data_IF_394598297512
#
_entry.id   IF_394598297512
#
_cell.length_a   1.000
_cell.length_b   1.000
_cell.length_c   1.000
_cell.angle_alpha   90.00
_cell.angle_beta   90.00
_cell.angle_gamma   90.00
#
_symmetry.space_group_name_H-M   'P 1'
#
loop_
_entity.id
_entity.type
_entity.pdbx_description
1 polymer ?
#
# COMPACT_ATOMS: atom_id res chain seq x y z
N UNK A 1 2.15 1.05 7.27
CA UNK A 1 2.37 1.96 6.84
C UNK A 1 1.40 2.75 6.94
N UNK A 2 1.80 4.25 7.59
CA UNK A 2 0.85 5.27 7.65
C UNK A 2 1.26 6.49 6.50
N UNK A 3 0.16 6.10 5.74
CA UNK A 3 0.14 7.15 4.48
C UNK A 3 -0.46 8.96 4.84
N UNK A 4 -0.63 9.02 6.28
CA UNK A 4 -1.01 10.61 6.14
C UNK A 4 -1.06 10.64 7.49
N UNK A 5 -0.11 11.08 8.29
CA UNK A 5 0.03 11.60 9.80
C UNK A 5 -0.44 12.49 9.99
N UNK A 6 -1.82 12.10 10.65
CA UNK A 6 -2.57 13.57 11.08
C UNK A 6 -2.39 13.48 12.54
N UNK A 7 -1.79 14.93 12.67
CA UNK A 7 -1.39 15.04 14.56
C UNK A 7 -2.55 14.18 15.35
N UNK A 8 -2.07 13.52 16.23
CA UNK A 8 -2.66 12.46 17.31
C UNK A 8 -3.42 11.61 16.22
N UNK A 9 -3.01 11.05 15.26
CA UNK A 9 -3.44 9.76 14.60
C UNK A 9 -2.97 9.01 15.49
N UNK A 10 -4.10 7.95 15.62
CA UNK A 10 -3.88 6.88 15.68
C UNK A 10 -2.50 5.60 15.01
N UNK A 11 -1.49 5.24 15.88
CA UNK A 11 -0.94 4.04 14.92
C UNK A 11 -1.52 2.80 14.69
N UNK A 12 -1.36 2.43 13.35
CA UNK A 12 -2.00 1.87 12.07
C UNK A 12 -1.04 0.42 11.73
N UNK A 13 -1.72 -0.90 11.90
CA UNK A 13 -1.18 -1.84 10.88
C UNK A 13 -2.17 -1.89 9.46
N UNK A 14 -0.95 -2.08 8.68
CA UNK A 14 -1.66 -1.98 6.87
C UNK A 14 -1.19 -3.79 6.11
N UNK A 15 -2.67 -4.09 6.48
CA UNK A 15 -2.29 -5.85 5.08
C UNK A 15 -2.59 -5.33 3.99
N UNK A 16 -1.55 -5.77 3.26
CA UNK A 16 -1.78 -5.56 1.94
C UNK A 16 -2.21 -6.47 1.25
N UNK A 17 -3.29 -7.05 0.29
CA UNK A 17 -3.70 -8.30 -0.11
C UNK A 17 -3.73 -8.07 -1.99
N UNK A 18 -3.47 -8.67 -2.98
CA UNK A 18 -3.83 -8.41 -4.24
C UNK A 18 -4.55 -9.80 -4.38
N UNK A 19 -5.03 -9.97 -6.15
CA UNK A 19 -5.56 -10.68 -6.36
C UNK A 19 -4.20 -12.12 -6.66
N UNK A 20 -4.63 -13.06 -6.79
CA UNK A 20 -3.76 -14.39 -6.97
C UNK A 20 -3.20 -14.54 -8.06
N UNK A 21 -3.87 -14.10 -9.41
CA UNK A 21 -3.53 -14.05 -10.80
C UNK A 21 -2.73 -12.97 -11.06
N UNK A 22 -3.06 -11.65 -10.76
CA UNK A 22 -2.16 -10.41 -10.71
C UNK A 22 -0.72 -10.61 -10.00
N UNK A 23 -0.57 -11.46 -8.71
CA UNK A 23 -0.03 -11.66 -8.25
C UNK A 23 1.52 -12.61 -9.11
N UNK A 24 0.64 -13.78 -9.26
CA UNK A 24 1.30 -14.50 -10.16
C UNK A 24 2.20 -14.01 -11.42
N UNK A 25 1.45 -13.09 -12.45
CA UNK A 25 1.70 -12.28 -13.28
C UNK A 25 3.20 -10.92 -13.09
N UNK A 26 2.74 -10.29 -11.94
CA UNK A 26 4.04 -9.94 -11.03
C UNK A 26 5.33 -10.95 -10.62
N UNK A 27 5.28 -12.16 -10.59
CA UNK A 27 5.93 -12.95 -10.33
C UNK A 27 6.79 -13.25 -11.79
N UNK A 28 6.34 -13.14 -13.09
CA UNK A 28 6.71 -13.47 -14.04
C UNK A 28 7.23 -12.36 -14.91
N UNK A 29 6.87 -11.13 -14.63
CA UNK A 29 7.16 -9.87 -15.21
C UNK A 29 7.46 -8.68 -14.47
N UNK A 30 7.99 -9.16 -12.88
CA UNK A 30 7.87 -7.68 -11.92
C UNK A 30 6.81 -6.26 -12.08
N UNK A 31 5.52 -6.84 -13.00
CA UNK A 31 4.77 -5.30 -13.45
C UNK A 31 3.00 -6.06 -12.97
N UNK A 32 2.34 -5.32 -12.87
CA UNK A 32 1.14 -5.42 -12.19
C UNK A 32 0.76 -5.31 -13.95
N UNK A 33 -0.53 -6.76 -13.94
CA UNK A 33 -1.43 -6.54 -14.60
C UNK A 33 -2.72 -5.66 -15.22
N UNK A 34 -2.94 -5.00 -16.27
CA UNK A 34 -4.40 -4.23 -16.05
C UNK A 34 -5.29 -4.70 -15.37
N UNK A 35 -6.15 -4.28 -14.67
CA UNK A 35 -7.03 -3.85 -13.41
C UNK A 35 -6.62 -5.56 -12.36
N UNK A 36 -5.28 -4.85 -12.08
CA UNK A 36 -5.02 -5.41 -10.79
C UNK A 36 -6.02 -4.20 -9.73
N UNK A 37 -6.26 -5.07 -8.42
CA UNK A 37 -6.66 -4.14 -7.41
C UNK A 37 -5.85 -4.43 -6.47
N UNK A 38 -5.78 -3.88 -5.55
CA UNK A 38 -4.97 -3.79 -4.02
C UNK A 38 -6.08 -3.43 -3.09
N UNK A 39 -6.23 -4.36 -2.07
CA UNK A 39 -6.96 -4.14 -0.43
C UNK A 39 -5.88 -4.09 0.58
N UNK A 40 -5.77 -2.54 0.66
CA UNK A 40 -5.31 -2.39 1.99
C UNK A 40 -5.76 -1.76 3.00
N UNK A 41 -5.96 -3.33 3.95
CA UNK A 41 -6.87 -3.79 5.43
C UNK A 41 -6.45 -2.44 6.15
N UNK A 42 -7.28 -1.59 7.13
CA UNK A 42 -6.04 -0.60 8.13
C UNK A 42 -6.74 -1.15 9.56
N UNK A 43 -6.12 -1.85 10.04
CA UNK A 43 -6.03 -2.17 11.38
C UNK A 43 -5.81 -1.23 12.81
N UNK A 44 -6.20 -0.90 13.86
CA UNK A 44 -5.62 -0.46 15.18
C UNK A 44 -4.12 -0.88 15.31
N UNK A 45 -3.52 -0.65 16.20
CA UNK A 45 -2.03 -0.89 16.57
C UNK A 45 -2.02 -0.81 18.00
N UNK A 46 -1.70 -1.95 19.12
CA UNK A 46 -1.73 -1.41 20.48
C UNK A 46 -0.38 -2.28 20.49
N UNK A 47 0.64 -1.55 21.82
CA UNK A 47 2.15 -2.13 21.91
C UNK A 47 1.42 -3.06 23.74
N UNK A 48 0.64 -2.39 24.62
CA UNK A 48 0.40 -2.70 26.04
C UNK A 48 -0.77 -4.04 26.02
N UNK A 49 -0.55 -5.69 26.27
CA UNK A 49 -1.72 -6.02 26.43
C UNK A 49 -1.14 -7.83 26.08
N UNK A 50 -1.90 -8.36 26.97
CA UNK A 50 -1.48 -9.91 26.88
C UNK A 50 -0.52 -10.20 27.46
N UNK A 51 0.56 -11.44 26.82
CA UNK A 51 1.88 -11.51 27.07
C UNK A 51 3.14 -10.63 26.58
N UNK A 52 2.29 -9.90 25.26
CA UNK A 52 3.37 -9.11 24.25
C UNK A 52 3.95 -8.37 25.19
N UNK A 53 5.16 -8.25 25.25
CA UNK A 53 6.54 -7.19 26.01
C UNK A 53 7.07 -6.48 25.41
N UNK A 54 6.94 -6.21 24.21
CA UNK A 54 7.83 -5.42 23.08
C UNK A 54 7.03 -5.20 21.33
N UNK A 55 7.15 -4.16 20.60
CA UNK A 55 6.54 -4.24 19.27
C UNK A 55 4.95 -3.71 19.76
N UNK A 56 4.03 -4.26 18.96
CA UNK A 56 2.86 -4.11 18.07
C UNK A 56 2.22 -4.80 17.85
N UNK A 57 1.13 -4.88 17.83
CA UNK A 57 0.24 -5.88 17.38
C UNK A 57 -1.34 -5.31 17.11
N UNK A 58 -2.10 -6.18 15.56
CA UNK A 58 -3.29 -5.65 15.55
C UNK A 58 -4.17 -5.60 15.81
N UNK A 59 -5.01 -5.25 15.82
CA UNK A 59 -6.05 -4.63 16.69
C UNK A 59 -8.00 -5.31 16.06
N UNK A 60 -8.53 -3.98 16.45
CA UNK A 60 -9.90 -3.91 15.35
C UNK A 60 -10.03 -3.17 13.96
N UNK A 61 -10.61 -3.58 13.20
CA UNK A 61 -10.69 -3.11 11.81
C UNK A 61 -10.91 -1.79 11.89
N UNK A 62 -10.17 -0.53 10.95
CA UNK A 62 -10.58 0.83 10.97
C UNK A 62 -10.90 1.11 9.44
N UNK A 63 -10.63 0.31 8.69
CA UNK A 63 -11.00 0.68 7.21
C UNK A 63 -10.59 -0.13 5.91
N UNK A 64 -11.11 -0.22 5.19
CA UNK A 64 -9.68 -0.42 3.19
C UNK A 64 -10.00 0.24 2.82
N UNK A 65 -8.78 1.04 2.13
CA UNK A 65 -8.14 1.67 1.12
C UNK A 65 -8.02 0.61 -0.08
N UNK A 66 -8.70 1.05 -1.47
CA UNK A 66 -8.54 0.01 -2.87
C UNK A 66 -8.04 0.71 -3.53
N UNK A 67 -7.25 0.50 -3.84
CA UNK A 67 -5.88 0.46 -5.50
C UNK A 67 -6.38 0.19 -6.49
N UNK A 68 -6.53 0.53 -7.34
CA UNK A 68 -6.99 -0.08 -8.61
C UNK A 68 -6.19 0.49 -9.95
N UNK A 69 -5.39 -0.41 -10.40
CA UNK A 69 -4.78 -0.75 -11.72
C UNK A 69 -6.13 -0.45 -12.96
N UNK A 70 -6.36 0.09 -14.21
CA UNK A 70 -7.06 0.12 -15.03
C UNK A 70 -6.81 1.39 -15.91
N UNK A 71 -6.77 0.52 -16.94
CA UNK A 71 -6.82 2.11 -18.29
C UNK A 71 -7.73 3.01 -18.51
N UNK A 72 -8.84 2.33 -18.26
CA UNK A 72 -10.14 3.38 -18.39
C UNK A 72 -9.89 4.75 -17.29
N UNK A 73 -9.43 4.77 -16.44
CA UNK A 73 -9.41 5.75 -15.73
C UNK A 73 -8.14 6.69 -16.18
N UNK A 74 -8.30 7.90 -16.37
CA UNK A 74 -7.15 8.82 -17.00
C UNK A 74 -5.81 8.79 -16.79
N UNK A 75 -5.73 8.42 -15.14
CA UNK A 75 -4.31 8.32 -14.41
C UNK A 75 -4.19 7.04 -14.74
N UNK A 76 -4.87 5.85 -15.37
CA UNK A 76 -4.49 4.56 -14.84
C UNK A 76 -4.82 3.78 -13.42
N UNK A 77 -4.60 4.61 -12.31
CA UNK A 77 -5.00 4.46 -11.20
C UNK A 77 -5.57 4.96 -10.64
N UNK A 78 -6.68 4.17 -9.95
CA UNK A 78 -7.93 5.05 -8.98
C UNK A 78 -7.71 4.32 -7.77
N UNK A 79 -7.79 5.21 -6.54
CA UNK A 79 -8.19 4.98 -5.27
C UNK A 79 -9.26 5.31 -4.40
N UNK A 80 -9.21 4.24 -4.03
CA UNK A 80 -11.10 4.05 -3.01
C UNK A 80 -11.02 4.04 -1.42
N UNK A 81 -11.71 4.57 -0.60
CA UNK A 81 -11.73 4.35 0.85
C UNK A 81 -13.17 3.74 1.20
N UNK A 82 -13.10 3.36 2.23
CA UNK A 82 -14.13 2.06 2.89
C UNK A 82 -14.65 1.98 4.25
N UNK A 83 -15.23 2.91 4.59
CA UNK A 83 -15.25 2.60 5.97
C UNK A 83 -16.36 1.05 6.71
N UNK A 84 -16.58 0.88 7.65
CA UNK A 84 -17.60 -0.04 8.32
C UNK A 84 -18.87 -0.03 7.91
N UNK A 85 -19.75 0.77 7.23
CA UNK A 85 -20.58 1.06 6.59
C UNK A 85 -21.10 1.07 5.24
N UNK A 86 -19.59 1.46 4.66
CA UNK A 86 -19.79 2.09 3.29
C UNK A 86 -20.04 0.83 2.41
N UNK A 87 -20.46 0.62 1.41
CA UNK A 87 -20.92 -0.03 -0.12
C UNK A 87 -20.65 0.31 -1.21
N UNK A 88 -20.52 1.74 -1.66
CA UNK A 88 -19.71 2.08 -2.82
C UNK A 88 -18.87 3.40 -2.15
N UNK A 89 -17.99 3.24 -2.96
CA UNK A 89 -16.95 4.95 -2.83
C UNK A 89 -16.87 5.58 -4.25
N UNK A 90 -16.63 6.42 -4.10
CA UNK A 90 -15.71 7.40 -5.40
C UNK A 90 -14.55 7.35 -5.37
N UNK A 91 -14.01 7.92 -6.94
CA UNK A 91 -12.35 7.48 -6.67
C UNK A 91 -12.13 8.80 -5.84
N UNK A 92 -10.69 8.30 -5.16
CA UNK A 92 -10.21 9.69 -4.24
C UNK A 92 -9.90 10.78 -5.38
N UNK A 93 -9.47 12.20 -4.88
CA UNK A 93 -8.98 13.03 -5.89
C UNK A 93 -7.48 13.14 -6.02
N UNK A 94 -6.87 13.13 -7.26
CA UNK A 94 -5.41 12.77 -7.35
C UNK A 94 -4.51 13.60 -6.33
N UNK A 95 -4.74 14.48 -5.99
CA UNK A 95 -3.98 15.15 -4.62
C UNK A 95 -3.85 14.25 -3.50
N UNK A 96 -5.29 13.78 -3.11
CA UNK A 96 -4.72 12.62 -1.87
C UNK A 96 -4.44 11.64 -1.56
N UNK A 97 -4.16 10.97 -3.20
CA UNK A 97 -3.54 9.80 -2.76
C UNK A 97 -2.95 9.32 -3.92
N UNK A 98 -3.14 9.69 -5.48
CA UNK A 98 -2.33 9.02 -6.65
C UNK A 98 -0.75 9.98 -6.59
N UNK A 99 -0.95 11.41 -6.06
CA UNK A 99 0.41 12.13 -6.19
C UNK A 99 1.76 11.26 -5.43
N UNK A 100 1.12 10.74 -3.96
CA UNK A 100 2.06 10.61 -3.25
C UNK A 100 2.78 9.26 -3.61
N UNK A 101 1.75 8.55 -4.52
CA UNK A 101 2.13 7.36 -5.00
C UNK A 101 2.78 7.17 -6.06
N UNK A 102 2.64 8.06 -7.20
CA UNK A 102 3.59 8.30 -7.88
C UNK A 102 4.86 8.91 -7.63
N UNK A 103 5.16 9.60 -6.62
CA UNK A 103 6.22 10.31 -6.13
C UNK A 103 7.13 9.09 -5.38
N UNK A 104 6.89 8.34 -4.80
CA UNK A 104 7.26 7.59 -3.97
C UNK A 104 7.28 5.84 -4.10
N UNK A 105 6.41 5.83 -4.65
CA UNK A 105 5.77 4.29 -4.94
C UNK A 105 7.33 3.47 -5.82
N UNK A 106 7.78 2.43 -5.27
CA UNK A 106 9.14 1.75 -5.86
C UNK A 106 8.64 1.07 -7.24
N UNK A 107 7.31 0.45 -7.48
CA UNK A 107 7.10 -0.35 -8.99
C UNK A 107 5.62 0.39 -9.34
N UNK A 108 5.72 0.85 -10.37
CA UNK A 108 4.29 1.72 -10.54
C UNK A 108 3.79 3.05 -9.60
N UNK A 109 2.43 2.50 -8.73
CA UNK A 109 2.01 3.26 -7.81
C UNK A 109 2.34 2.60 -6.82
N UNK A 110 2.69 1.38 -6.54
CA UNK A 110 2.80 -0.13 -5.27
C UNK A 110 4.17 0.48 -4.77
N UNK A 111 4.00 0.59 -3.42
CA UNK A 111 5.33 0.11 -2.75
C UNK A 111 5.95 -0.50 -2.06
N UNK A 112 6.40 -1.27 -3.22
CA UNK A 112 7.38 -2.11 -3.35
C UNK A 112 7.96 -2.38 -2.27
N UNK A 113 8.87 -1.10 -2.37
CA UNK A 113 10.08 -1.24 -1.57
C UNK A 113 9.44 -1.86 -0.20
N UNK A 114 8.51 -1.67 0.79
CA UNK A 114 7.96 -2.59 2.29
C UNK A 114 7.71 -4.23 1.42
N UNK A 115 7.39 -4.51 0.65
CA UNK A 115 6.81 -6.04 0.04
C UNK A 115 7.90 -6.70 0.05
N UNK A 116 8.50 -7.45 1.08
CA UNK A 116 10.05 -7.77 1.05
C UNK A 116 9.79 -9.53 0.24
N UNK A 117 8.56 -9.88 -0.39
CA UNK A 117 9.30 -11.42 -0.86
C UNK A 117 8.91 -10.57 -2.22
N UNK A 118 8.51 -9.63 -2.84
CA UNK A 118 7.95 -8.63 -4.33
C UNK A 118 9.17 -8.08 -4.46
N UNK A 119 9.61 -7.35 -3.52
CA UNK A 119 10.91 -6.49 -3.99
C UNK A 119 12.42 -7.45 -4.83
N UNK A 120 12.77 -8.53 -4.85
CA UNK A 120 14.04 -8.92 -5.52
C UNK A 120 13.14 -9.60 -6.43
N UNK A 121 12.01 -9.65 -6.77
CA UNK A 121 11.15 -10.09 -8.14
C UNK A 121 11.69 -8.55 -8.69
N UNK A 122 11.05 -7.27 -8.71
CA UNK A 122 11.02 -6.44 -9.24
C UNK A 122 12.46 -5.89 -9.39
N UNK A 123 13.25 -6.28 -8.70
CA UNK A 123 14.67 -5.76 -8.80
C UNK A 123 15.33 -6.72 -10.36
N UNK A 124 14.88 -8.20 -10.24
CA UNK A 124 15.13 -9.15 -11.26
C UNK A 124 14.83 -8.67 -12.51
N UNK A 125 13.61 -7.69 -12.45
CA UNK A 125 12.93 -7.80 -13.92
C UNK A 125 13.50 -6.28 -14.10
N UNK A 126 14.03 -5.51 -13.40
CA UNK A 126 14.19 -3.90 -13.92
C UNK A 126 12.70 -2.97 -13.84
N UNK A 127 12.05 -3.52 -12.72
CA UNK A 127 10.95 -2.54 -12.26
C UNK A 127 10.68 -1.91 -11.71
N UNK A 128 12.01 -2.06 -10.14
CA UNK A 128 12.33 -1.30 -9.15
C UNK A 128 12.53 -0.08 -9.19
N UNK A 129 12.13 1.17 -8.86
CA UNK A 129 12.44 2.72 -8.90
C UNK A 129 13.28 2.57 -7.50
N UNK A 130 14.56 2.52 -7.61
CA UNK A 130 15.91 2.93 -6.65
C UNK A 130 15.32 4.18 -5.87
N UNK A 131 15.29 5.50 -6.52
CA UNK A 131 14.55 6.10 -5.72
C UNK A 131 13.70 6.45 -4.43
N UNK A 132 12.86 5.27 -4.54
CA UNK A 132 12.03 5.15 -3.61
C UNK A 132 12.98 4.53 -2.32
N UNK A 133 13.73 4.14 -2.36
CA UNK A 133 14.72 3.26 -1.46
C UNK A 133 15.42 4.52 -1.09
N UNK A 134 15.70 5.76 -1.03
CA UNK A 134 16.32 6.22 -0.81
C UNK A 134 16.30 7.59 0.19
N UNK A 135 14.61 7.32 0.09
CA UNK A 135 13.32 8.36 1.25
C UNK A 135 13.28 7.49 2.51
N UNK A 136 14.17 6.34 2.97
CA UNK A 136 14.18 6.10 4.20
C UNK A 136 14.99 5.91 5.14
N UNK A 137 16.40 6.04 4.40
CA UNK A 137 17.69 5.86 4.90
C UNK A 137 18.04 7.12 5.58
N UNK A 138 16.80 8.51 5.53
CA UNK A 138 17.38 9.80 6.39
C UNK A 138 16.74 9.43 7.67
N UNK A 139 16.02 8.37 7.75
CA UNK A 139 15.71 7.69 9.58
C UNK A 139 16.48 7.26 10.85
N UNK A 140 17.64 7.40 10.31
CA UNK A 140 19.06 7.16 11.44
C UNK A 140 19.31 8.23 11.72
N UNK A 141 19.38 9.54 12.45
CA UNK A 141 19.99 9.89 13.47
C UNK A 141 19.23 10.23 14.35
#
# INVERSE_FOLDING_TARGET
>A
MSYSPAPGGHEMFTNVFVPQWAYQEFLKSGKWPDKTMFAVEERGSQSKGSINKRGHYQTDFMGVGVEVKDASFPDKWAYFNFGDDTKSAGANPKAACWQCHEDHAAVEHTFVQFYPTLKPVAQKFGTYRERAQAGQDSSGK
#
